data_IF_805820795381
#
_entry.id   IF_805820795381
#
_cell.length_a   1.000
_cell.length_b   1.000
_cell.length_c   1.000
_cell.angle_alpha   90.00
_cell.angle_beta   90.00
_cell.angle_gamma   90.00
#
_symmetry.space_group_name_H-M   'P 1'
#
loop_
_entity.id
_entity.type
_entity.pdbx_description
1 polymer ?
#
# COMPACT_ATOMS: atom_id res chain seq x y z
N UNK A 1 3.26 21.82 12.39
CA UNK A 1 1.70 21.96 12.48
C UNK A 1 0.94 21.04 12.00
N UNK A 2 1.81 20.40 10.85
CA UNK A 2 0.85 19.39 9.97
C UNK A 2 1.14 18.10 10.71
N UNK A 3 1.73 17.57 11.34
CA UNK A 3 1.85 16.37 12.24
C UNK A 3 0.66 16.47 12.98
N UNK A 4 0.70 17.29 13.97
CA UNK A 4 -0.40 17.97 14.69
C UNK A 4 -2.11 17.65 14.49
N UNK A 5 -1.82 18.50 12.91
CA UNK A 5 -3.58 18.41 12.41
C UNK A 5 -3.79 17.05 12.39
N UNK A 6 -2.89 16.09 11.52
CA UNK A 6 -2.93 14.95 11.00
C UNK A 6 -3.67 13.83 12.27
N UNK A 7 -2.55 13.92 13.51
CA UNK A 7 -2.40 12.41 13.90
C UNK A 7 -3.17 13.00 15.15
N UNK A 8 -3.46 14.12 15.94
CA UNK A 8 -4.02 14.71 17.31
C UNK A 8 -5.72 15.38 16.76
N UNK A 9 -5.58 15.88 15.28
CA UNK A 9 -7.10 15.87 15.08
C UNK A 9 -7.84 15.38 14.01
N UNK A 10 -7.36 15.07 12.68
CA UNK A 10 -7.78 14.03 12.21
C UNK A 10 -7.72 13.03 12.06
N UNK A 11 -6.70 12.16 12.21
CA UNK A 11 -6.75 10.83 12.87
C UNK A 11 -7.34 10.65 13.71
N UNK A 12 -7.63 11.40 15.05
CA UNK A 12 -8.57 11.23 16.64
C UNK A 12 -10.16 11.30 15.80
N UNK A 13 -10.42 12.12 15.19
CA UNK A 13 -11.92 12.29 14.84
C UNK A 13 -11.95 11.26 13.76
N UNK A 14 -11.29 10.27 12.88
CA UNK A 14 -11.65 9.40 12.40
C UNK A 14 -11.57 7.86 13.15
N UNK A 15 -11.12 8.03 13.77
CA UNK A 15 -10.57 6.93 15.03
C UNK A 15 -12.15 6.61 15.85
N UNK A 16 -12.58 7.93 16.37
CA UNK A 16 -13.19 7.94 17.11
C UNK A 16 -14.98 8.13 16.79
N UNK A 17 -14.91 8.79 15.55
CA UNK A 17 -16.15 9.03 14.89
C UNK A 17 -16.64 7.94 14.08
N UNK A 18 -15.80 6.92 13.32
CA UNK A 18 -15.65 6.40 12.18
C UNK A 18 -15.22 4.80 12.37
N UNK A 19 -14.09 4.92 12.81
CA UNK A 19 -13.44 3.50 12.98
C UNK A 19 -14.48 2.70 14.15
N UNK A 20 -13.90 3.02 15.13
CA UNK A 20 -15.16 2.66 16.58
C UNK A 20 -16.30 2.46 15.95
N UNK A 21 -16.88 3.53 16.20
CA UNK A 21 -18.39 4.27 15.58
C UNK A 21 -19.08 3.01 14.54
N UNK A 22 -18.39 2.70 13.65
CA UNK A 22 -18.64 1.60 12.59
C UNK A 22 -18.35 -0.14 13.01
N UNK A 23 -17.26 -0.23 14.00
CA UNK A 23 -16.72 -1.08 14.26
C UNK A 23 -18.17 -1.86 15.18
N UNK A 24 -18.40 -1.06 16.01
CA UNK A 24 -19.85 -1.40 17.02
C UNK A 24 -21.41 -1.61 16.03
N UNK A 25 -21.31 -0.87 14.99
CA UNK A 25 -22.40 -1.49 13.70
C UNK A 25 -22.05 -2.76 12.57
N UNK A 26 -21.88 -4.04 13.02
CA UNK A 26 -20.89 -4.59 11.76
C UNK A 26 -21.80 -5.86 11.09
N UNK A 27 -22.63 -5.28 10.97
CA UNK A 27 -23.94 -6.66 10.32
C UNK A 27 -24.60 -6.17 8.80
N UNK A 28 -23.93 -5.07 8.07
CA UNK A 28 -24.09 -4.65 6.92
C UNK A 28 -22.89 -4.07 5.95
N UNK A 29 -22.86 -4.64 4.63
CA UNK A 29 -22.57 -4.56 3.53
C UNK A 29 -22.02 -2.92 3.76
N UNK A 30 -23.05 -1.84 4.02
CA UNK A 30 -22.84 -0.46 4.16
C UNK A 30 -21.73 -0.09 5.07
N UNK A 31 -21.64 -0.68 6.15
CA UNK A 31 -21.13 -0.61 7.24
C UNK A 31 -19.54 -0.95 6.89
N UNK A 32 -19.41 -2.27 6.27
CA UNK A 32 -17.82 -2.97 5.90
C UNK A 32 -17.35 -1.53 5.11
N UNK A 33 -18.47 -1.10 4.04
CA UNK A 33 -17.45 -0.27 2.85
C UNK A 33 -17.39 0.75 3.29
N UNK A 34 -18.08 1.41 5.03
CA UNK A 34 -18.24 2.95 5.47
C UNK A 34 -16.54 2.26 6.27
N UNK A 35 -16.18 1.20 6.67
CA UNK A 35 -14.93 0.89 7.66
C UNK A 35 -14.24 1.07 6.61
N UNK A 36 -14.03 -0.06 5.74
CA UNK A 36 -12.75 0.14 4.82
C UNK A 36 -12.53 1.58 4.77
N UNK A 37 -13.14 2.62 3.98
CA UNK A 37 -12.90 3.98 3.21
C UNK A 37 -12.08 4.61 4.71
N UNK A 38 -13.04 4.71 5.83
CA UNK A 38 -12.13 5.56 7.14
C UNK A 38 -11.04 4.98 7.94
N UNK A 39 -10.98 3.62 7.97
CA UNK A 39 -10.28 2.84 8.27
C UNK A 39 -8.63 3.59 7.51
N UNK A 40 -8.69 3.31 6.18
CA UNK A 40 -8.14 3.53 5.22
C UNK A 40 -7.51 5.46 5.36
N UNK A 41 -7.88 6.08 5.96
CA UNK A 41 -8.06 7.75 5.75
C UNK A 41 -7.90 7.51 7.21
N UNK A 42 -7.91 7.21 8.17
CA UNK A 42 -7.48 6.92 9.73
C UNK A 42 -5.83 6.37 9.12
N UNK A 43 -5.89 5.18 8.76
CA UNK A 43 -4.26 4.51 8.58
C UNK A 43 -3.50 5.91 8.47
N UNK A 44 -3.49 6.19 7.16
CA UNK A 44 -2.80 7.20 6.85
C UNK A 44 -2.68 8.49 7.19
N UNK A 45 -3.60 9.11 7.67
CA UNK A 45 -3.26 9.91 8.36
C UNK A 45 -2.53 9.91 10.26
N UNK A 46 -2.90 8.93 10.70
CA UNK A 46 -2.17 8.71 12.39
C UNK A 46 -0.67 8.20 11.44
N UNK A 47 -0.20 7.96 10.27
CA UNK A 47 1.37 6.88 10.05
C UNK A 47 1.75 8.69 9.34
N UNK A 48 1.32 8.98 8.63
CA UNK A 48 1.44 10.37 8.44
C UNK A 48 2.04 11.08 9.03
N UNK A 49 1.27 11.58 9.99
CA UNK A 49 1.26 12.23 11.21
C UNK A 49 2.29 12.19 12.08
N UNK A 50 2.57 11.00 12.44
CA UNK A 50 3.78 10.27 12.92
C UNK A 50 5.00 10.49 12.69
N UNK A 51 5.24 10.34 10.96
CA UNK A 51 6.10 10.21 10.70
C UNK A 51 6.28 11.54 10.49
N UNK A 52 5.68 12.78 10.36
CA UNK A 52 5.92 13.81 10.39
C UNK A 52 6.80 14.87 11.77
N UNK A 53 6.09 13.67 12.73
CA UNK A 53 6.92 14.06 13.94
C UNK A 53 8.23 13.29 13.50
N UNK A 54 8.64 12.41 13.60
CA UNK A 54 9.78 11.72 13.82
C UNK A 54 10.73 12.20 12.56
N UNK A 55 10.57 12.81 11.41
CA UNK A 55 11.66 13.62 10.56
C UNK A 55 11.83 14.96 11.30
N UNK A 56 10.48 15.51 11.99
CA UNK A 56 10.60 17.00 12.96
C UNK A 56 11.60 16.88 14.21
N UNK A 57 11.83 16.01 14.44
CA UNK A 57 12.81 15.69 15.67
C UNK A 57 13.97 15.06 14.85
N UNK A 58 14.28 14.15 13.94
CA UNK A 58 15.09 14.23 13.20
C UNK A 58 16.00 15.44 13.18
N UNK A 59 15.47 15.99 12.16
CA UNK A 59 15.59 17.56 11.21
C UNK A 59 16.77 18.21 12.82
N UNK A 60 15.50 18.58 14.00
CA UNK A 60 16.37 18.74 15.20
C UNK A 60 17.78 18.49 15.69
N UNK A 61 17.76 17.49 15.36
CA UNK A 61 18.91 16.57 15.47
C UNK A 61 19.95 16.37 14.49
N UNK A 62 19.37 17.10 13.34
CA UNK A 62 20.57 17.80 12.41
C UNK A 62 20.99 16.13 11.54
N UNK A 63 19.96 15.63 11.36
CA UNK A 63 19.90 14.32 11.08
C UNK A 63 18.41 14.66 9.22
N UNK A 64 18.53 14.55 8.20
CA UNK A 64 17.95 14.77 7.57
C UNK A 64 17.11 13.11 6.84
N UNK A 65 16.54 12.35 7.32
CA UNK A 65 15.70 11.61 7.19
C UNK A 65 14.73 12.11 6.37
N UNK A 66 14.74 10.92 5.50
CA UNK A 66 13.57 11.17 3.83
C UNK A 66 12.28 11.06 4.18
N UNK A 67 11.42 11.68 3.29
CA UNK A 67 9.76 11.80 3.49
C UNK A 67 9.08 10.23 3.65
N UNK A 68 8.01 9.87 4.05
CA UNK A 68 7.44 8.58 4.34
C UNK A 68 6.31 8.46 3.15
N UNK A 69 5.90 9.61 3.15
CA UNK A 69 4.38 9.75 2.25
C UNK A 69 4.52 10.64 1.12
N UNK A 70 3.72 10.31 -0.03
CA UNK A 70 3.79 12.01 -0.89
C UNK A 70 2.67 11.94 -1.38
N UNK A 71 1.44 12.23 -1.29
CA UNK A 71 0.10 12.29 -1.74
C UNK A 71 -0.48 10.55 -2.00
N UNK A 72 -0.41 9.59 -1.54
CA UNK A 72 -0.70 8.39 -2.15
C UNK A 72 -2.12 8.11 -2.70
N UNK A 73 -2.68 8.54 -2.28
CA UNK A 73 -4.05 8.41 -3.05
C UNK A 73 -4.50 9.08 -4.20
N UNK A 74 -3.52 9.44 -4.59
CA UNK A 74 -3.61 10.47 -6.03
C UNK A 74 -2.89 9.65 -7.17
N UNK A 75 -2.27 8.38 -7.25
CA UNK A 75 -1.74 7.47 -7.35
C UNK A 75 -2.79 7.03 -8.53
N UNK A 76 -2.24 6.53 -10.16
CA UNK A 76 -3.09 6.57 -10.66
C UNK A 76 -2.72 4.67 -11.14
N UNK A 77 -1.79 4.29 -10.39
CA UNK A 77 -1.66 2.96 -10.38
C UNK A 77 -1.08 2.45 -9.53
N UNK A 78 -0.80 0.97 -9.07
CA UNK A 78 -0.10 0.48 -8.20
C UNK A 78 1.24 0.66 -7.88
N UNK A 79 1.94 0.82 -9.01
CA UNK A 79 3.58 0.91 -9.06
C UNK A 79 3.66 2.66 -8.65
N UNK A 80 2.63 3.34 -8.82
CA UNK A 80 2.55 4.95 -8.29
C UNK A 80 2.69 4.73 -6.93
N UNK A 81 1.65 3.90 -6.57
CA UNK A 81 1.26 3.85 -4.95
C UNK A 81 2.33 4.01 -4.10
N UNK A 82 3.12 2.34 -4.59
CA UNK A 82 4.06 2.18 -3.75
C UNK A 82 5.31 2.92 -3.91
N UNK A 83 5.50 3.97 -4.72
CA UNK A 83 6.52 4.97 -5.11
C UNK A 83 6.24 6.67 -4.02
N UNK A 84 5.16 6.18 -3.05
CA UNK A 84 4.53 7.10 -2.82
C UNK A 84 3.72 6.94 -1.00
N UNK A 85 3.74 5.68 -0.61
CA UNK A 85 3.14 5.31 0.48
C UNK A 85 4.33 4.23 1.70
N UNK A 86 4.74 5.40 2.48
CA UNK A 86 5.58 4.50 2.92
C UNK A 86 7.33 3.77 3.04
N UNK A 87 7.46 5.31 1.70
CA UNK A 87 8.56 5.47 1.24
C UNK A 87 9.71 4.55 1.53
N UNK A 88 10.29 4.73 2.79
CA UNK A 88 11.06 4.27 3.32
C UNK A 88 11.21 2.81 3.47
N UNK A 89 10.45 2.57 3.84
CA UNK A 89 10.05 0.27 3.70
C UNK A 89 9.80 0.16 2.79
N UNK A 90 9.24 0.43 1.83
CA UNK A 90 8.58 0.11 0.27
C UNK A 90 10.54 0.70 -0.49
N UNK A 91 10.97 1.77 -0.40
CA UNK A 91 12.43 1.43 -1.09
C UNK A 91 13.71 0.90 -0.37
N UNK A 92 13.18 0.21 0.53
CA UNK A 92 14.28 -0.47 1.23
C UNK A 92 13.75 -2.65 1.15
N UNK A 93 12.51 -2.54 0.95
CA UNK A 93 11.74 -3.82 0.33
C UNK A 93 12.44 -4.02 -1.36
N UNK A 94 12.29 -2.90 -2.31
CA UNK A 94 12.81 -2.89 -3.71
C UNK A 94 14.31 -3.30 -3.60
N UNK A 95 15.24 -2.26 -2.80
CA UNK A 95 16.61 -2.23 -2.80
C UNK A 95 17.12 -3.61 -2.88
N UNK A 96 16.82 -4.59 -1.35
CA UNK A 96 17.37 -5.14 -0.46
C UNK A 96 16.85 -6.79 -0.66
N UNK A 97 15.47 -6.63 -0.85
CA UNK A 97 14.99 -7.76 -1.39
C UNK A 97 14.48 -7.85 -2.66
N UNK A 98 13.57 -7.21 -4.00
CA UNK A 98 13.13 -7.43 -4.65
C UNK A 98 14.78 -7.31 -5.77
N UNK A 99 15.34 -6.24 -5.90
CA UNK A 99 16.37 -6.30 -6.50
C UNK A 99 17.47 -6.86 -6.56
N UNK A 100 17.78 -7.24 -5.35
CA UNK A 100 18.97 -8.98 -4.90
C UNK A 100 18.23 -9.76 -5.34
N UNK A 101 17.61 -10.44 -4.99
CA UNK A 101 16.50 -11.25 -6.33
C UNK A 101 16.49 -11.37 -7.42
N UNK A 102 16.18 -10.54 -7.69
CA UNK A 102 16.05 -10.81 -9.55
C UNK A 102 17.89 -10.25 -10.33
N UNK A 103 18.77 -9.42 -9.48
CA UNK A 103 20.18 -9.41 -9.72
C UNK A 103 20.69 -10.97 -9.32
N UNK A 104 20.52 -11.74 -8.83
CA UNK A 104 20.48 -13.07 -8.48
C UNK A 104 20.26 -14.27 -9.38
N UNK A 105 18.94 -14.36 -9.66
CA UNK A 105 18.18 -15.23 -10.37
C UNK A 105 18.51 -14.56 -11.72
N UNK A 106 18.75 -13.34 -12.40
CA UNK A 106 19.37 -13.15 -13.80
C UNK A 106 20.96 -13.90 -13.97
N UNK A 107 21.80 -13.60 -13.32
CA UNK A 107 23.21 -13.82 -12.96
C UNK A 107 23.40 -15.27 -13.14
N UNK A 108 22.20 -15.62 -12.34
CA UNK A 108 22.61 -17.64 -11.94
C UNK A 108 21.44 -17.77 -13.63
N UNK A 109 20.92 -17.51 -14.62
CA UNK A 109 20.42 -18.04 -15.33
C UNK A 109 19.01 -18.74 -14.70
N UNK A 110 18.40 -19.03 -13.52
CA UNK A 110 17.56 -19.72 -13.42
C UNK A 110 16.43 -19.37 -14.29
N UNK A 111 15.70 -18.72 -14.76
CA UNK A 111 14.90 -18.83 -15.58
C UNK A 111 15.22 -17.72 -17.15
N UNK A 112 15.06 -18.30 -18.03
CA UNK A 112 15.21 -17.75 -19.56
C UNK A 112 14.15 -16.36 -19.81
N UNK A 113 12.95 -16.37 -19.14
CA UNK A 113 11.91 -14.92 -19.08
C UNK A 113 12.42 -14.11 -17.65
N UNK A 114 12.86 -13.27 -18.34
CA UNK A 114 12.52 -11.75 -17.61
C UNK A 114 11.31 -11.14 -17.01
N UNK A 115 10.65 -11.65 -17.26
CA UNK A 115 9.47 -11.10 -16.66
C UNK A 115 8.86 -11.84 -15.27
N UNK A 116 9.00 -13.80 -15.82
CA UNK A 116 8.87 -14.57 -14.78
C UNK A 116 9.75 -14.42 -13.30
N UNK A 117 11.19 -14.14 -13.59
CA UNK A 117 11.66 -13.20 -12.94
C UNK A 117 11.42 -12.23 -12.30
N UNK A 118 10.66 -11.16 -12.60
CA UNK A 118 10.03 -10.14 -11.75
C UNK A 118 8.97 -10.47 -11.59
N UNK A 119 8.04 -11.52 -11.56
CA UNK A 119 6.99 -11.97 -10.97
C UNK A 119 7.31 -12.28 -10.06
N UNK A 120 8.18 -13.21 -10.08
CA UNK A 120 8.54 -14.31 -8.26
C UNK A 120 9.46 -13.38 -8.10
N UNK A 121 10.41 -12.31 -8.16
CA UNK A 121 10.59 -11.07 -6.89
C UNK A 121 9.23 -10.52 -6.42
N UNK A 122 8.58 -9.77 -7.61
CA UNK A 122 7.25 -9.04 -6.74
C UNK A 122 6.56 -10.08 -6.04
N UNK A 123 6.56 -10.95 -6.03
CA UNK A 123 5.61 -12.34 -5.49
C UNK A 123 6.58 -11.61 -3.81
N UNK A 124 7.61 -12.34 -3.75
CA UNK A 124 8.62 -12.72 -2.65
C UNK A 124 8.70 -11.27 -2.28
N UNK A 125 8.92 -10.44 -2.67
CA UNK A 125 8.87 -8.80 -1.73
C UNK A 125 7.95 -8.51 -1.00
N UNK A 126 6.58 -8.80 -1.99
CA UNK A 126 5.24 -8.68 -1.04
C UNK A 126 5.25 -9.79 0.29
N UNK A 127 5.32 -10.98 0.12
CA UNK A 127 5.03 -11.59 0.58
C UNK A 127 5.97 -11.69 2.04
N UNK A 128 7.25 -11.67 1.72
CA UNK A 128 7.88 -10.97 2.78
C UNK A 128 7.59 -10.05 3.59
N UNK A 129 7.13 -8.92 2.59
CA UNK A 129 6.43 -7.54 3.65
C UNK A 129 5.35 -7.93 4.56
N UNK A 130 4.39 -8.98 3.93
CA UNK A 130 3.66 -9.31 4.38
C UNK A 130 3.85 -10.28 5.78
N UNK A 131 4.89 -10.69 5.82
CA UNK A 131 5.39 -11.60 6.98
C UNK A 131 5.86 -10.71 8.03
N UNK A 132 6.81 -9.42 7.50
CA UNK A 132 6.90 -8.53 7.95
C UNK A 132 6.31 -7.70 9.44
N UNK A 133 4.92 -7.49 8.52
CA UNK A 133 4.23 -7.09 9.76
C UNK A 133 3.11 -8.10 10.72
N UNK A 134 3.68 -9.15 10.77
CA UNK A 134 2.97 -10.61 11.32
C UNK A 134 3.13 -9.93 12.61
N UNK A 135 2.52 -9.49 13.68
CA UNK A 135 2.25 -8.88 15.27
C UNK A 135 1.39 -10.16 15.69
N UNK A 136 1.60 -10.84 16.53
CA UNK A 136 1.27 -11.78 17.73
C UNK A 136 0.20 -13.02 16.73
N UNK A 137 -1.39 -13.57 17.03
CA UNK A 137 -1.85 -13.98 17.04
C UNK A 137 -2.62 -14.26 15.18
N UNK A 138 -2.75 -13.36 14.43
CA UNK A 138 -3.47 -12.85 13.24
C UNK A 138 -2.90 -12.62 12.49
N UNK A 139 -2.03 -14.17 11.93
CA UNK A 139 -1.02 -14.32 11.00
C UNK A 139 -1.65 -13.62 9.45
N UNK A 140 -2.43 -14.07 9.29
CA UNK A 140 -3.14 -14.31 7.81
C UNK A 140 -3.43 -12.98 7.44
N UNK A 141 -4.28 -12.42 7.66
CA UNK A 141 -4.31 -10.90 6.99
C UNK A 141 -3.50 -10.37 6.87
N UNK A 142 -2.06 -10.32 6.88
CA UNK A 142 -1.11 -9.86 6.55
C UNK A 142 -0.41 -10.59 5.69
N UNK A 143 -0.59 -11.80 5.62
CA UNK A 143 0.06 -12.75 4.40
C UNK A 143 -0.65 -12.49 3.41
N UNK A 144 -2.15 -12.55 3.34
CA UNK A 144 -3.21 -12.29 2.60
C UNK A 144 -3.03 -10.76 1.63
N UNK A 145 -2.49 -9.65 2.76
CA UNK A 145 -2.54 -7.91 2.15
C UNK A 145 -1.55 -8.24 1.20
N UNK A 146 -0.12 -8.77 1.76
CA UNK A 146 1.04 -9.32 0.58
C UNK A 146 1.03 -9.75 -0.49
N UNK A 147 0.18 -11.26 -0.76
CA UNK A 147 -0.10 -11.58 -1.68
C UNK A 147 -1.14 -10.77 -2.62
N UNK A 148 -1.75 -10.06 -2.40
CA UNK A 148 -3.13 -9.16 -3.23
C UNK A 148 -1.95 -8.19 -3.44
N UNK A 149 -1.14 -7.68 -2.81
CA UNK A 149 -0.28 -6.74 -3.33
C UNK A 149 0.44 -6.80 -4.35
N UNK A 150 1.10 -8.16 -4.06
CA UNK A 150 1.80 -8.88 -5.38
C UNK A 150 1.14 -9.08 -6.40
N UNK A 151 -0.04 -9.39 -6.45
CA UNK A 151 -1.28 -9.70 -8.07
C UNK A 151 -1.56 -8.75 -8.19
N UNK A 152 -1.70 -7.42 -7.50
CA UNK A 152 -1.88 -6.28 -7.88
C UNK A 152 -1.27 -5.69 -9.19
N UNK A 153 0.44 -5.66 -8.49
CA UNK A 153 1.36 -5.86 -8.58
C UNK A 153 1.72 -6.09 -10.53
N UNK A 154 1.96 -7.67 -10.26
CA UNK A 154 1.95 -8.40 -11.57
C UNK A 154 0.60 -7.63 -12.66
N UNK A 155 -0.20 -7.74 -12.14
CA UNK A 155 -1.75 -8.14 -13.04
C UNK A 155 -1.53 -6.28 -13.87
N UNK A 156 -1.12 -5.14 -13.04
CA UNK A 156 -1.04 -4.00 -13.53
C UNK A 156 0.23 -4.31 -14.34
N UNK A 157 1.43 -4.94 -14.40
CA UNK A 157 2.97 -5.04 -15.52
C UNK A 157 2.34 -5.47 -16.46
N UNK A 158 1.45 -6.49 -16.56
CA UNK A 158 0.82 -7.39 -17.74
C UNK A 158 0.01 -6.61 -18.40
N UNK A 159 -0.89 -5.66 -17.52
CA UNK A 159 -1.99 -4.61 -18.35
C UNK A 159 -1.14 -3.64 -19.28
N UNK A 160 0.26 -3.14 -18.51
CA UNK A 160 0.61 -2.21 -19.08
C UNK A 160 1.37 -2.51 -20.00
N UNK A 161 2.33 -4.00 -20.32
CA UNK A 161 2.60 -4.17 -21.54
C UNK A 161 1.73 -4.49 -22.57
N UNK A 162 0.95 -4.72 -22.00
CA UNK A 162 -0.92 -5.27 -23.34
C UNK A 162 -1.53 -3.92 -23.60
N UNK A 163 -0.83 -3.00 -22.93
CA UNK A 163 -1.59 -1.48 -23.47
C UNK A 163 -0.23 -0.66 -24.22
N UNK A 164 0.66 -0.66 -23.84
CA UNK A 164 2.19 -0.74 -25.16
C UNK A 164 1.69 -1.02 -26.25
N UNK A 165 1.01 -2.44 -26.32
CA UNK A 165 1.10 -2.69 -27.79
C UNK A 165 -0.46 -2.49 -28.53
N UNK A 166 -1.20 -2.52 -27.44
CA UNK A 166 -2.87 -2.19 -28.52
C UNK A 166 -3.22 -0.96 -27.65
N UNK A 167 -2.73 -0.23 -27.27
CA UNK A 167 -3.19 1.24 -26.80
C UNK A 167 -4.61 1.14 -26.64
N UNK A 168 -5.22 0.59 -25.57
CA UNK A 168 -6.20 0.47 -25.76
C UNK A 168 -7.06 1.30 -24.46
N UNK A 169 -6.27 1.70 -23.83
CA UNK A 169 -5.95 2.77 -22.71
C UNK A 169 -5.25 3.81 -23.05
N UNK A 170 -5.82 5.21 -23.38
CA UNK A 170 -5.23 6.25 -23.42
C UNK A 170 -4.62 6.99 -22.90
N UNK A 171 -3.77 7.80 -22.87
CA UNK A 171 -3.07 8.69 -22.26
C UNK A 171 -3.77 10.10 -21.89
N UNK A 172 -5.06 10.23 -21.92
CA UNK A 172 -6.25 11.63 -21.21
C UNK A 172 -6.51 11.45 -19.81
N UNK A 173 -6.87 12.71 -19.42
CA UNK A 173 -7.12 13.47 -18.21
C UNK A 173 -8.35 12.32 -17.99
N UNK A 174 -8.81 11.96 -18.30
CA UNK A 174 -10.41 11.41 -18.38
C UNK A 174 -9.58 9.71 -17.39
N UNK A 175 -8.89 9.23 -18.28
CA UNK A 175 -8.53 7.91 -17.87
C UNK A 175 -7.40 7.90 -16.94
N UNK A 176 -6.61 9.12 -16.98
CA UNK A 176 -5.60 9.69 -15.90
C UNK A 176 -6.42 9.54 -14.58
N UNK A 177 -7.63 9.93 -14.02
CA UNK A 177 -9.24 10.32 -13.12
C UNK A 177 -9.36 8.74 -12.86
N UNK A 178 -9.96 8.17 -14.14
CA UNK A 178 -10.35 6.97 -13.66
C UNK A 178 -9.17 5.96 -13.10
N UNK A 179 -7.82 6.12 -13.61
CA UNK A 179 -6.97 5.44 -12.94
C UNK A 179 -6.92 6.06 -11.49
N UNK A 180 -6.37 7.24 -11.12
CA UNK A 180 -6.79 7.36 -9.17
C UNK A 180 -7.90 6.61 -8.71
N UNK A 181 -9.11 6.59 -9.29
CA UNK A 181 -10.01 6.23 -8.95
C UNK A 181 -10.15 4.26 -9.18
N UNK A 182 -9.71 3.67 -9.79
CA UNK A 182 -9.30 2.64 -9.55
C UNK A 182 -8.65 1.96 -8.66
N UNK A 183 -7.24 2.97 -8.61
CA UNK A 183 -6.17 2.50 -7.83
C UNK A 183 -6.64 2.57 -6.55
N UNK A 184 -7.05 3.59 -5.57
CA UNK A 184 -7.88 4.43 -4.36
C UNK A 184 -8.74 3.29 -4.14
N UNK A 185 -9.50 2.59 -4.89
CA UNK A 185 -10.45 1.78 -4.24
C UNK A 185 -9.80 0.05 -3.82
N UNK A 186 -8.83 -0.49 -4.85
CA UNK A 186 -7.85 -1.34 -4.67
C UNK A 186 -7.15 -1.49 -3.66
N UNK A 187 -6.17 0.05 -3.30
CA UNK A 187 -5.74 0.29 -2.22
C UNK A 187 -7.01 0.64 -0.69
N UNK A 188 -7.77 0.72 -0.92
CA UNK A 188 -8.74 0.95 0.37
C UNK A 188 -9.67 -0.27 0.77
N UNK A 189 -9.23 -1.33 -0.48
CA UNK A 189 -9.50 -2.78 -0.11
C UNK A 189 -8.12 -3.66 0.84
N UNK A 190 -7.23 -2.80 -0.26
CA UNK A 190 -5.98 -4.11 0.20
C UNK A 190 -5.96 -3.31 1.92
N UNK A 191 -6.28 -2.15 2.24
CA UNK A 191 -6.50 -1.60 3.88
C UNK A 191 -7.87 -2.46 4.77
N UNK A 192 -8.53 -2.50 3.76
CA UNK A 192 -9.50 -3.56 4.80
C UNK A 192 -8.74 -4.82 5.20
N UNK A 193 -7.92 -5.75 4.21
CA UNK A 193 -7.40 -6.92 4.93
C UNK A 193 -6.93 -6.64 5.60
N UNK A 194 -6.12 -5.60 5.35
CA UNK A 194 -4.44 -5.11 6.68
C UNK A 194 -5.47 -4.89 7.88
N UNK A 195 -6.46 -4.40 7.83
CA UNK A 195 -6.75 -3.82 9.20
C UNK A 195 -7.30 -5.39 10.23
N UNK A 196 -7.53 -6.55 9.47
CA UNK A 196 -8.12 -7.79 9.91
C UNK A 196 -9.66 -7.46 9.95
N UNK A 197 -10.14 -6.39 9.90
CA UNK A 197 -11.80 -6.36 9.92
C UNK A 197 -12.91 -7.42 9.18
N UNK A 198 -11.98 -8.12 8.34
CA UNK A 198 -12.66 -9.13 7.43
C UNK A 198 -12.87 -10.50 8.60
N UNK A 199 -11.73 -10.96 8.97
CA UNK A 199 -11.54 -12.31 10.25
C UNK A 199 -12.43 -12.63 10.95
N UNK A 200 -13.74 -11.67 10.95
CA UNK A 200 -14.89 -11.88 11.77
C UNK A 200 -15.44 -13.15 11.10
N UNK A 201 -15.48 -13.16 9.57
CA UNK A 201 -16.50 -14.12 8.62
C UNK A 201 -15.77 -15.19 8.80
N UNK A 202 -14.97 -15.49 9.27
CA UNK A 202 -13.56 -16.84 9.13
C UNK A 202 -13.42 -17.70 10.19
#
# INVERSE_FOLDING_TARGET
FQGFLYKFIIAYLLQQHFVDAVFSNQDTIFSNVSYMYSYSLYLFFDFAGYSAFVIGVSYMMGIRTPENFNKPFISRNIKDFWNRWHMSLSFWFRDFIYMRFVFFATKKKLIKNRYTISYIGAFLNFFIMGVWHVLGTHVYQYIIYGLYHAALFILFDIFERKNKKHKFWPNNKFMHIVGIVITFHFVCFGFLIFSGHLNKYF
#
